data_IF_595865257927
#
_entry.id   IF_595865257927
#
_cell.length_a   1.000
_cell.length_b   1.000
_cell.length_c   1.000
_cell.angle_alpha   90.00
_cell.angle_beta   90.00
_cell.angle_gamma   90.00
#
_symmetry.space_group_name_H-M   'P 1'
#
loop_
_entity.id
_entity.type
_entity.pdbx_description
1 polymer ?
#
# COMPACT_ATOMS: atom_id res chain seq x y z
N UNK A 1 -2.43 -28.56 -2.47
CA UNK A 1 -3.44 -27.50 -1.97
C UNK A 1 -3.32 -26.12 -3.04
N UNK A 2 -4.16 -25.53 -3.78
CA UNK A 2 -4.11 -24.49 -4.82
C UNK A 2 -4.68 -23.47 -3.72
N UNK A 3 -3.94 -22.29 -3.38
CA UNK A 3 -4.38 -21.45 -2.68
C UNK A 3 -5.73 -20.95 -3.12
N UNK A 4 -6.73 -20.70 -2.58
CA UNK A 4 -8.05 -20.04 -2.50
C UNK A 4 -7.44 -18.62 -3.25
N UNK A 5 -8.10 -18.29 -4.21
CA UNK A 5 -8.01 -16.68 -4.71
C UNK A 5 -8.84 -15.79 -3.43
N UNK A 6 -8.05 -14.60 -2.86
CA UNK A 6 -8.00 -13.56 -2.30
C UNK A 6 -9.83 -13.48 -2.20
N UNK A 7 -10.11 -12.86 -1.05
CA UNK A 7 -11.53 -12.30 -1.37
C UNK A 7 -11.77 -10.93 -1.43
N UNK A 8 -10.81 -9.88 -0.56
CA UNK A 8 -10.17 -8.90 -0.44
C UNK A 8 -8.77 -8.62 -0.57
N UNK A 9 -8.67 -7.38 -0.68
CA UNK A 9 -6.96 -6.67 -0.38
C UNK A 9 -6.96 -5.33 0.27
N UNK A 10 -5.84 -5.60 0.96
CA UNK A 10 -5.27 -3.97 1.48
C UNK A 10 -4.28 -3.88 1.34
N UNK A 11 -4.05 -2.32 0.93
CA UNK A 11 -2.97 -2.20 0.03
C UNK A 11 -2.12 -0.45 0.92
N UNK A 12 -1.07 -1.00 1.58
CA UNK A 12 -0.81 -0.17 2.84
C UNK A 12 0.13 0.21 2.09
N UNK A 13 0.00 2.00 2.30
CA UNK A 13 0.81 3.28 2.04
C UNK A 13 1.29 3.79 3.01
N UNK A 14 2.72 3.89 2.96
CA UNK A 14 3.63 3.99 4.41
C UNK A 14 3.40 6.09 3.93
N UNK A 15 3.78 6.65 5.26
CA UNK A 15 4.65 8.09 5.01
C UNK A 15 5.21 8.39 4.15
N UNK A 16 6.20 9.75 3.96
CA UNK A 16 7.08 10.42 3.46
C UNK A 16 7.45 11.38 3.75
N UNK A 17 8.37 12.71 2.56
CA UNK A 17 8.30 13.87 2.62
C UNK A 17 7.60 14.29 1.44
N UNK A 18 7.71 15.58 2.04
CA UNK A 18 6.77 16.54 0.72
C UNK A 18 7.74 16.63 -0.19
N UNK A 19 9.29 16.38 -0.47
CA UNK A 19 10.09 16.27 -1.41
C UNK A 19 11.09 15.63 -1.06
N UNK A 20 11.57 14.74 -2.27
CA UNK A 20 12.84 13.60 -2.31
C UNK A 20 12.61 12.71 -3.24
N UNK A 21 13.57 13.23 -4.63
CA UNK A 21 13.40 12.33 -5.96
C UNK A 21 14.46 11.53 -5.59
N UNK A 22 15.07 11.17 -4.61
CA UNK A 22 15.66 9.11 -4.34
C UNK A 22 14.77 8.40 -3.79
N UNK A 23 14.72 7.15 -3.70
CA UNK A 23 14.29 6.12 -3.29
C UNK A 23 14.07 6.08 -2.00
N UNK A 24 12.95 5.62 -1.04
CA UNK A 24 13.32 5.34 0.01
C UNK A 24 14.67 4.45 0.70
N UNK A 25 14.77 4.70 1.81
CA UNK A 25 15.87 3.67 2.34
C UNK A 25 16.04 2.13 2.38
N UNK A 26 16.54 1.30 2.40
CA UNK A 26 16.18 0.15 2.48
C UNK A 26 16.05 -0.78 3.49
N UNK A 27 15.42 -1.57 3.64
CA UNK A 27 14.97 -2.21 4.88
C UNK A 27 14.24 -1.18 6.42
N UNK A 28 14.89 -1.32 7.42
CA UNK A 28 14.71 -0.74 8.51
C UNK A 28 14.98 0.58 8.62
N UNK A 29 16.13 1.56 7.70
CA UNK A 29 15.95 2.68 7.49
C UNK A 29 14.67 4.05 6.74
N UNK A 30 13.69 2.82 6.55
CA UNK A 30 12.59 3.24 5.82
C UNK A 30 11.99 3.46 6.82
N UNK A 31 12.06 4.52 7.98
CA UNK A 31 11.31 5.02 9.21
C UNK A 31 9.87 4.89 8.79
N UNK A 32 9.51 5.85 7.65
CA UNK A 32 7.56 5.40 7.51
C UNK A 32 7.31 4.12 7.24
N UNK A 33 8.10 3.46 6.24
CA UNK A 33 7.09 2.27 6.05
C UNK A 33 7.77 1.40 7.49
N UNK A 34 8.66 1.07 8.39
CA UNK A 34 8.67 1.13 9.63
C UNK A 34 7.72 0.78 10.63
N UNK A 35 7.04 2.35 10.74
CA UNK A 35 6.24 2.79 11.29
C UNK A 35 4.61 1.82 11.15
N UNK A 36 4.55 1.68 9.55
CA UNK A 36 3.65 0.57 8.97
C UNK A 36 3.55 -0.54 9.50
N UNK A 37 4.54 -1.32 9.87
CA UNK A 37 4.75 -2.66 10.25
C UNK A 37 3.82 -3.35 11.58
N UNK A 38 3.27 -2.56 12.58
CA UNK A 38 2.06 -2.72 13.42
C UNK A 38 0.79 -2.87 12.61
N UNK A 39 0.22 -1.75 11.88
CA UNK A 39 -0.73 -1.72 11.20
C UNK A 39 -0.89 -3.26 10.48
N UNK A 40 0.09 -3.45 9.62
CA UNK A 40 0.25 -4.44 8.59
C UNK A 40 0.01 -5.84 9.45
N UNK A 41 0.52 -6.04 10.54
CA UNK A 41 1.05 -7.37 11.61
C UNK A 41 -0.88 -7.24 11.84
N UNK A 42 -1.76 -6.12 12.41
CA UNK A 42 -2.98 -6.26 13.15
C UNK A 42 -3.66 -6.58 12.30
N UNK A 43 -3.77 -6.21 10.74
CA UNK A 43 -4.47 -6.07 9.62
C UNK A 43 -4.72 -7.53 9.48
N UNK A 44 -3.08 -8.60 9.18
CA UNK A 44 -2.82 -9.52 9.09
C UNK A 44 -3.61 -10.66 10.48
N UNK A 45 -3.37 -10.06 11.40
CA UNK A 45 -3.76 -10.77 12.40
C UNK A 45 -5.54 -11.42 12.65
N UNK A 46 -6.22 -9.70 12.17
CA UNK A 46 -7.52 -9.70 12.16
C UNK A 46 -8.02 -10.59 10.96
N UNK A 47 -7.21 -10.14 10.36
CA UNK A 47 -7.77 -11.10 8.49
C UNK A 47 -7.80 -12.61 9.16
N UNK A 48 -6.74 -13.31 9.19
CA UNK A 48 -7.15 -14.68 9.67
C UNK A 48 -8.21 -15.08 10.87
N UNK A 49 -8.28 -14.05 11.63
CA UNK A 49 -8.82 -14.49 13.27
C UNK A 49 -10.44 -15.01 12.12
N UNK A 50 -10.77 -13.97 10.89
CA UNK A 50 -11.71 -13.86 10.88
C UNK A 50 -12.36 -15.01 9.35
N UNK A 51 -11.59 -15.82 9.28
CA UNK A 51 -11.47 -16.78 8.25
C UNK A 51 -11.16 -16.35 6.76
N UNK A 52 -11.39 -15.24 6.82
CA UNK A 52 -11.44 -14.60 5.53
C UNK A 52 -9.21 -14.20 4.62
N UNK A 53 -9.89 -14.83 3.29
CA UNK A 53 -8.84 -14.59 2.81
C UNK A 53 -8.58 -13.14 1.97
N UNK A 54 -7.74 -12.66 3.13
CA UNK A 54 -7.43 -10.88 2.76
C UNK A 54 -6.45 -10.55 2.49
N UNK A 55 -5.73 -10.11 1.27
CA UNK A 55 -4.15 -9.68 0.57
C UNK A 55 -3.69 -8.70 1.24
N UNK A 56 -2.94 -9.16 2.58
CA UNK A 56 -2.25 -7.53 2.44
C UNK A 56 -0.89 -7.26 1.87
N UNK A 57 -0.72 -6.14 1.44
CA UNK A 57 0.37 -5.85 0.50
C UNK A 57 0.59 -4.34 0.93
N UNK A 58 1.87 -3.88 0.34
CA UNK A 58 2.94 -2.79 0.94
C UNK A 58 3.12 -2.38 -0.74
N UNK A 59 2.60 -0.87 -0.93
CA UNK A 59 3.00 0.39 -2.07
C UNK A 59 4.39 -0.14 -1.41
N UNK A 60 5.34 0.15 -2.63
CA UNK A 60 6.59 0.21 -3.06
C UNK A 60 6.88 1.77 -3.53
N UNK A 61 7.14 2.47 -2.84
CA UNK A 61 7.38 4.10 -3.80
C UNK A 61 8.93 4.00 -4.19
N UNK A 62 8.97 4.51 -5.61
CA UNK A 62 9.83 4.85 -6.22
C UNK A 62 10.77 6.15 -5.63
N UNK A 63 9.79 7.26 -5.01
CA UNK A 63 10.75 8.06 -4.86
C UNK A 63 9.98 8.53 -3.57
N UNK A 64 10.94 9.03 -2.37
CA UNK A 64 10.49 8.89 -0.69
C UNK A 64 9.30 10.13 -0.78
N UNK A 65 9.41 11.55 -1.56
CA UNK A 65 8.94 12.82 -1.72
C UNK A 65 7.14 12.72 -2.35
N UNK A 66 6.60 13.48 -2.48
CA UNK A 66 5.37 13.86 -2.65
C UNK A 66 5.95 14.36 -4.51
N UNK A 67 6.60 15.68 -4.02
CA UNK A 67 7.30 16.16 -5.21
C UNK A 67 6.18 16.89 -5.89
N UNK A 68 5.38 17.88 -5.31
CA UNK A 68 4.72 18.68 -6.17
C UNK A 68 3.69 18.39 -7.25
N UNK A 69 3.56 18.65 -8.53
CA UNK A 69 2.72 18.27 -8.86
C UNK A 69 3.31 16.74 -9.99
N UNK A 70 4.35 16.57 -9.56
CA UNK A 70 4.63 15.35 -10.23
C UNK A 70 3.76 13.53 -9.01
N UNK A 71 3.13 14.08 -7.66
CA UNK A 71 2.51 13.68 -7.10
C UNK A 71 2.97 12.18 -6.99
N UNK A 72 4.31 11.39 -7.17
CA UNK A 72 5.08 10.26 -6.81
C UNK A 72 3.98 9.16 -6.25
N UNK A 73 3.97 9.43 -4.88
CA UNK A 73 3.24 8.31 -4.27
C UNK A 73 1.98 7.81 -5.16
N UNK A 74 1.31 9.27 -5.36
CA UNK A 74 -0.21 8.44 -5.97
C UNK A 74 0.20 7.48 -7.16
N UNK A 75 1.02 7.99 -8.46
CA UNK A 75 1.20 6.86 -9.11
C UNK A 75 1.84 5.40 -8.88
N UNK A 76 2.61 5.85 -7.75
CA UNK A 76 3.33 4.17 -7.27
C UNK A 76 1.90 3.59 -6.54
N UNK A 77 0.85 4.42 -5.90
CA UNK A 77 -0.50 3.42 -5.78
C UNK A 77 -1.59 3.03 -6.90
N UNK A 78 -1.47 3.83 -7.58
CA UNK A 78 -2.50 3.13 -8.93
C UNK A 78 -1.87 2.26 -9.60
N UNK A 79 -0.06 2.43 -9.53
CA UNK A 79 0.23 0.84 -10.19
C UNK A 79 0.32 0.01 -9.25
N UNK A 80 0.10 -0.02 -7.69
CA UNK A 80 -0.10 -1.07 -7.32
C UNK A 80 -1.65 -1.51 -7.06
N UNK A 81 -2.16 -1.09 -7.32
CA UNK A 81 -3.75 -0.98 -7.43
C UNK A 81 -3.79 -2.08 -9.20
N UNK A 82 -3.57 -1.35 -10.01
CA UNK A 82 -3.52 -2.46 -11.61
C UNK A 82 -2.29 -3.81 -11.46
N UNK A 83 -1.44 -3.33 -10.56
CA UNK A 83 -0.83 -4.98 -10.66
C UNK A 83 -1.55 -6.01 -9.72
N UNK A 84 -2.56 -5.23 -9.02
CA UNK A 84 -3.09 -6.28 -7.81
C UNK A 84 -4.23 -6.93 -8.72
N UNK A 85 -5.02 -6.06 -10.11
CA UNK A 85 -6.24 -6.13 -10.25
C UNK A 85 -5.67 -7.45 -11.13
N UNK A 86 -4.33 -7.09 -12.00
CA UNK A 86 -4.11 -8.25 -12.97
C UNK A 86 -3.95 -9.55 -12.31
N UNK A 87 -3.01 -9.41 -10.91
CA UNK A 87 -2.95 -10.88 -10.27
C UNK A 87 -4.73 -10.99 -9.81
N UNK A 88 -5.49 -10.45 -9.18
CA UNK A 88 -6.48 -11.08 -8.63
C UNK A 88 -8.04 -10.63 -9.23
N UNK A 89 -7.76 -10.05 -10.31
CA UNK A 89 -9.05 -10.10 -10.87
C UNK A 89 -9.60 -8.34 -10.11
N UNK A 90 -9.91 -7.94 -11.22
CA UNK A 90 -11.09 -6.63 -11.31
C UNK A 90 -11.99 -6.67 -10.37
N UNK A 91 -12.66 -7.63 -10.29
CA UNK A 91 -13.94 -7.03 -8.58
C UNK A 91 -13.82 -7.66 -7.55
N UNK A 92 -12.27 -7.37 -7.53
CA UNK A 92 -11.59 -7.72 -6.09
C UNK A 92 -11.90 -6.00 -5.11
N UNK A 93 -12.80 -6.29 -3.82
CA UNK A 93 -12.63 -5.85 -3.13
C UNK A 93 -11.27 -4.95 -2.65
N UNK A 94 -10.35 -3.58 -2.95
CA UNK A 94 -9.38 -3.13 -2.54
C UNK A 94 -9.54 -1.75 -0.87
N UNK A 95 -9.31 -2.16 0.19
CA UNK A 95 -9.23 -1.16 0.98
C UNK A 95 -7.41 -0.34 0.86
N UNK A 96 -7.81 0.77 0.46
CA UNK A 96 -6.97 1.86 0.82
C UNK A 96 -6.14 2.19 2.50
N UNK A 97 -5.22 1.87 3.03
CA UNK A 97 -4.37 2.22 4.19
C UNK A 97 -3.55 2.91 3.96
N UNK A 98 -3.75 4.46 4.40
CA UNK A 98 -2.69 5.37 3.98
C UNK A 98 -2.35 6.16 5.20
N UNK A 99 -1.24 6.68 6.12
CA UNK A 99 -0.38 7.38 6.87
C UNK A 99 0.49 8.57 6.03
N UNK A 100 -0.70 9.83 6.41
CA UNK A 100 0.29 11.21 6.38
C UNK A 100 0.60 11.22 4.81
N UNK A 101 2.04 11.31 4.25
CA UNK A 101 1.82 11.63 2.40
C UNK A 101 1.26 10.09 2.01
N UNK A 102 1.03 8.86 2.23
CA UNK A 102 0.45 7.96 2.13
C UNK A 102 -1.20 7.73 2.22
N UNK A 103 -1.68 8.47 3.13
CA UNK A 103 -3.03 8.64 3.07
C UNK A 103 -3.77 10.07 1.89
N UNK A 104 -2.83 10.67 1.40
CA UNK A 104 -2.77 11.73 0.51
C UNK A 104 -2.70 11.20 -0.64
N UNK A 105 -1.99 10.20 -0.96
CA UNK A 105 -2.02 9.09 -2.05
C UNK A 105 -3.66 8.00 -2.09
N UNK A 106 -3.56 7.67 -1.11
CA UNK A 106 -4.92 6.58 -1.15
C UNK A 106 -5.82 7.39 -1.23
N UNK A 107 -6.18 8.32 -1.06
CA UNK A 107 -7.47 9.62 -1.11
C UNK A 107 -7.34 9.85 -2.90
N UNK A 108 -6.65 10.27 -3.18
CA UNK A 108 -6.31 10.74 -4.52
C UNK A 108 -6.47 9.48 -5.44
N UNK A 109 -5.92 8.78 -5.23
CA UNK A 109 -6.42 6.73 -5.60
C UNK A 109 -7.52 6.28 -5.43
N UNK A 110 -8.12 6.94 -4.53
CA UNK A 110 -9.25 6.21 -4.48
C UNK A 110 -10.88 6.87 -5.27
N UNK A 111 -10.63 8.34 -6.23
CA UNK A 111 -11.45 8.92 -6.79
C UNK A 111 -12.43 10.07 -5.37
#
# INVERSE_FOLDING_TARGET
>A
MAQRPPSAAVLVLHGGRETGTEPPPPGLLNLPGTRMRPFVRAVGRAARATGGNVRVTQVRYGHRGWNGDRANPFHDAVAALEALREEAGDELPVVLLGHSMGARAALRAAG
#
